data_IF_660163605819
#
_entry.id   IF_660163605819
#
_cell.length_a   1.000
_cell.length_b   1.000
_cell.length_c   1.000
_cell.angle_alpha   90.00
_cell.angle_beta   90.00
_cell.angle_gamma   90.00
#
_symmetry.space_group_name_H-M   'P 1'
#
loop_
_entity.id
_entity.type
_entity.pdbx_description
1 polymer ?
#
# COMPACT_ATOMS: atom_id res chain seq x y z
N UNK A 1 -14.26 -7.66 9.14
CA UNK A 1 -12.71 -7.81 9.40
C UNK A 1 -12.40 -6.83 10.54
N UNK A 2 -11.50 -6.77 11.21
CA UNK A 2 -10.63 -6.08 12.19
C UNK A 2 -9.08 -5.40 11.56
N UNK A 3 -8.78 -4.73 11.68
CA UNK A 3 -7.28 -4.22 11.13
C UNK A 3 -6.38 -4.99 11.70
N UNK A 4 -6.17 -5.61 12.91
CA UNK A 4 -5.74 -6.46 13.36
C UNK A 4 -5.25 -7.76 12.86
N UNK A 5 -6.50 -8.63 11.84
CA UNK A 5 -6.58 -9.45 11.14
C UNK A 5 -6.36 -9.32 10.29
N UNK A 6 -6.62 -8.55 9.48
CA UNK A 6 -5.84 -7.81 8.21
C UNK A 6 -4.12 -7.81 8.18
N UNK A 7 -4.07 -7.00 9.21
CA UNK A 7 -2.57 -6.63 9.24
C UNK A 7 -2.00 -7.98 9.46
N UNK A 8 -2.00 -8.82 10.21
CA UNK A 8 -1.54 -10.50 10.29
C UNK A 8 -1.55 -11.43 9.29
N UNK A 9 -2.46 -10.87 8.24
CA UNK A 9 -2.68 -11.40 7.21
C UNK A 9 -1.90 -11.19 6.41
N UNK A 10 -1.73 -9.81 6.31
CA UNK A 10 -0.61 -9.22 5.48
C UNK A 10 0.86 -9.69 5.55
N UNK A 11 0.85 -9.43 6.64
CA UNK A 11 2.61 -9.57 7.59
C UNK A 11 2.39 -11.20 7.17
N UNK A 12 2.48 -11.65 7.36
CA UNK A 12 2.69 -13.36 7.31
C UNK A 12 3.01 -13.82 5.28
N UNK A 13 3.04 -13.30 4.44
CA UNK A 13 2.96 -12.93 3.07
C UNK A 13 4.39 -12.26 3.13
N UNK A 14 5.45 -13.54 2.62
CA UNK A 14 6.77 -12.75 2.58
C UNK A 14 6.79 -12.26 1.14
N UNK A 15 6.21 -11.28 0.65
CA UNK A 15 6.38 -10.42 -0.41
C UNK A 15 7.49 -9.13 -0.42
N UNK A 16 8.54 -9.98 -0.09
CA UNK A 16 10.43 -9.33 -0.73
C UNK A 16 10.47 -9.03 -2.19
N UNK A 17 10.64 -7.58 -2.25
CA UNK A 17 10.82 -6.86 -3.22
C UNK A 17 11.93 -7.82 -4.48
N UNK A 18 10.87 -7.76 -5.70
CA UNK A 18 10.06 -7.27 -5.79
C UNK A 18 8.82 -7.65 -5.96
N UNK A 19 8.26 -8.95 -5.40
CA UNK A 19 7.01 -9.55 -5.66
C UNK A 19 6.01 -9.29 -4.42
N UNK A 20 4.97 -9.02 -5.10
CA UNK A 20 3.93 -9.50 -4.09
C UNK A 20 3.70 -10.70 -3.53
N UNK A 21 3.84 -11.84 -3.98
CA UNK A 21 3.59 -12.98 -2.65
C UNK A 21 2.23 -13.40 -2.62
N UNK A 22 1.32 -12.41 -3.36
CA UNK A 22 -0.44 -12.58 -3.12
C UNK A 22 -1.12 -11.65 -1.93
N UNK A 23 -0.18 -10.74 -1.60
CA UNK A 23 -0.78 -9.65 -1.04
C UNK A 23 -2.19 -8.98 -1.95
N UNK A 24 -2.20 -8.81 -3.08
CA UNK A 24 -3.21 -8.26 -3.87
C UNK A 24 -4.02 -9.42 -3.80
N UNK A 25 -4.24 -10.56 -3.54
CA UNK A 25 -5.35 -12.28 -3.73
C UNK A 25 -6.07 -11.46 -2.25
N UNK A 26 -5.03 -11.07 -1.31
CA UNK A 26 -5.90 -10.85 -0.71
C UNK A 26 -6.61 -9.35 -0.18
N UNK A 27 -5.94 -7.91 -0.71
CA UNK A 27 -6.80 -6.94 -1.14
C UNK A 27 -7.54 -6.80 -1.81
N UNK A 28 -7.45 -7.48 -2.96
CA UNK A 28 -8.55 -6.97 -4.35
C UNK A 28 -9.77 -7.80 -4.03
N UNK A 29 -9.78 -9.11 -3.09
CA UNK A 29 -11.92 -9.53 -3.24
C UNK A 29 -12.37 -8.19 -1.83
N UNK A 30 -10.80 -7.18 -1.19
CA UNK A 30 -11.65 -6.52 -0.12
C UNK A 30 -12.54 -5.23 -0.83
N UNK A 31 -11.13 -4.60 -1.76
CA UNK A 31 -11.57 -3.13 -2.54
C UNK A 31 -13.08 -3.56 -3.51
N UNK A 32 -13.54 -4.98 -3.63
CA UNK A 32 -14.49 -5.87 -5.02
C UNK A 32 -16.00 -5.44 -4.07
N UNK A 33 -15.39 -6.01 -3.12
CA UNK A 33 -16.58 -6.08 -1.80
C UNK A 33 -17.07 -4.53 -1.48
N UNK A 34 -16.53 -3.16 -1.57
CA UNK A 34 -16.45 -2.12 -1.46
C UNK A 34 -17.10 -1.30 -2.53
N UNK A 35 -17.16 -2.08 -3.70
CA UNK A 35 -17.57 -1.12 -5.11
C UNK A 35 -17.14 -1.10 -6.13
N UNK A 36 -15.16 -1.47 -5.79
CA UNK A 36 -14.37 -0.27 -6.37
C UNK A 36 -13.96 -2.10 -7.72
N UNK A 37 -13.65 -1.36 -8.74
CA UNK A 37 -13.35 -1.89 -10.34
C UNK A 37 -11.92 -1.86 -9.82
N UNK A 38 -11.24 -3.20 -10.01
CA UNK A 38 -9.91 -3.89 -9.53
C UNK A 38 -9.19 -4.10 -11.17
N UNK A 39 -7.78 -3.54 -11.57
CA UNK A 39 -7.18 -3.89 -12.75
C UNK A 39 -5.73 -4.38 -12.09
N UNK A 40 -4.98 -5.49 -12.59
CA UNK A 40 -4.00 -5.83 -12.57
C UNK A 40 -3.60 -5.51 -13.49
N UNK A 41 -2.10 -4.37 -13.30
CA UNK A 41 -1.67 -4.12 -14.47
C UNK A 41 0.31 -4.06 -14.25
N UNK A 42 0.87 -5.41 -14.52
CA UNK A 42 1.77 -6.22 -14.00
C UNK A 42 3.05 -5.34 -15.09
N UNK A 43 3.90 -5.78 -14.88
CA UNK A 43 5.12 -5.19 -16.29
C UNK A 43 6.40 -5.99 -15.55
N UNK A 44 7.02 -6.85 -16.19
CA UNK A 44 7.78 -7.73 -16.08
C UNK A 44 7.42 -8.48 -14.92
N UNK A 45 8.91 -8.55 -13.67
CA UNK A 45 8.50 -8.61 -12.47
C UNK A 45 7.52 -8.15 -11.41
N UNK A 46 7.32 -7.01 -11.56
CA UNK A 46 6.54 -5.92 -10.95
C UNK A 46 5.23 -6.03 -11.11
N UNK A 47 4.18 -6.29 -9.59
CA UNK A 47 3.06 -6.65 -9.99
C UNK A 47 2.50 -4.95 -9.25
N UNK A 48 1.45 -4.85 -10.22
CA UNK A 48 0.91 -3.57 -9.41
C UNK A 48 -0.94 -3.82 -9.14
N UNK A 49 -1.49 -3.18 -8.86
CA UNK A 49 -3.39 -3.17 -8.43
C UNK A 49 -3.54 -1.61 -8.57
N UNK A 50 -4.38 -1.46 -9.59
CA UNK A 50 -4.81 -0.40 -9.81
C UNK A 50 -6.89 -0.66 -9.70
N UNK A 51 -7.41 0.07 -8.30
CA UNK A 51 -8.62 0.08 -7.82
C UNK A 51 -9.22 0.97 -7.78
N UNK A 52 -10.48 1.16 -8.80
CA UNK A 52 -11.16 2.71 -8.81
C UNK A 52 -12.53 2.55 -8.24
N UNK A 53 -13.25 3.31 -7.32
CA UNK A 53 -15.01 3.68 -7.24
C UNK A 53 -15.13 4.89 -7.90
N UNK A 54 -16.36 4.72 -8.60
CA UNK A 54 -17.04 6.07 -9.02
C UNK A 54 -16.54 6.36 -10.16
N UNK A 55 -17.04 7.34 -10.88
CA UNK A 55 -17.21 7.72 -12.67
C UNK A 55 -16.85 8.59 -12.91
N UNK A 56 -17.29 9.79 -11.94
CA UNK A 56 -16.98 10.99 -11.85
C UNK A 56 -16.66 12.12 -11.08
N UNK A 57 -15.80 13.44 -11.77
CA UNK A 57 -15.51 14.04 -10.47
C UNK A 57 -14.39 13.89 -10.10
N UNK A 58 -13.22 14.56 -9.08
CA UNK A 58 -12.39 14.13 -8.98
C UNK A 58 -11.65 13.30 -8.66
N UNK A 59 -10.23 13.11 -8.91
CA UNK A 59 -10.02 11.68 -8.40
C UNK A 59 -8.92 11.91 -7.08
N UNK A 60 -9.14 10.98 -6.24
CA UNK A 60 -8.91 11.14 -4.88
C UNK A 60 -7.46 9.72 -5.00
N UNK A 61 -6.59 8.91 -5.13
CA UNK A 61 -5.75 8.30 -5.25
C UNK A 61 -4.79 8.20 -3.72
N UNK A 62 -4.94 7.15 -3.22
CA UNK A 62 -4.13 6.29 -2.20
C UNK A 62 -3.24 5.21 -2.76
N UNK A 63 -1.86 5.71 -2.68
CA UNK A 63 -0.52 4.92 -3.10
C UNK A 63 0.26 4.55 -2.07
N UNK A 64 0.73 3.24 -2.22
CA UNK A 64 1.79 2.42 -1.53
C UNK A 64 2.00 1.58 -1.86
N UNK A 65 2.94 0.46 -1.92
CA UNK A 65 3.62 -0.71 -1.66
C UNK A 65 2.93 -1.75 -0.69
N UNK A 66 2.82 -3.28 -1.49
CA UNK A 66 2.97 -4.40 -0.62
C UNK A 66 4.10 -5.06 -0.43
N UNK A 67 5.27 -4.34 -1.22
CA UNK A 67 6.30 -5.14 -1.16
C UNK A 67 7.51 -5.11 0.43
N UNK A 68 8.67 -5.32 1.10
CA UNK A 68 9.03 -5.02 2.11
C UNK A 68 10.92 -5.27 1.70
N UNK A 69 11.98 -4.75 2.20
CA UNK A 69 13.12 -5.22 2.20
C UNK A 69 13.16 -6.48 2.93
N UNK A 70 14.33 -6.89 2.01
CA UNK A 70 14.92 -8.02 2.81
C UNK A 70 14.84 -7.97 4.41
N UNK A 71 14.82 -9.01 5.18
CA UNK A 71 14.60 -8.91 6.39
C UNK A 71 15.89 -9.25 7.22
N UNK A 72 16.79 -9.25 6.35
CA UNK A 72 18.56 -9.49 6.91
C UNK A 72 18.28 -10.97 7.84
N UNK A 73 19.41 -10.81 8.49
CA UNK A 73 20.02 -11.85 9.42
C UNK A 73 18.77 -11.81 10.50
N UNK A 74 18.07 -13.78 10.11
CA UNK A 74 16.91 -13.64 11.22
C UNK A 74 17.23 -13.64 12.82
N UNK A 75 18.31 -14.11 12.93
CA UNK A 75 18.87 -14.12 14.18
C UNK A 75 19.00 -12.69 14.82
N UNK A 76 19.27 -12.04 14.21
CA UNK A 76 18.46 -10.22 15.03
C UNK A 76 17.03 -10.15 15.05
N UNK A 77 16.30 -10.47 14.69
CA UNK A 77 14.95 -10.24 15.39
C UNK A 77 14.74 -11.10 16.36
N UNK A 78 13.86 -10.59 17.33
CA UNK A 78 13.15 -10.59 18.20
C UNK A 78 12.56 -11.54 18.32
N UNK A 79 11.66 -11.64 17.27
CA UNK A 79 10.66 -12.36 16.85
C UNK A 79 10.51 -12.75 14.99
N UNK A 80 10.05 -14.06 14.57
CA UNK A 80 10.50 -14.42 13.36
C UNK A 80 9.85 -12.97 12.80
N UNK A 81 10.60 -12.47 11.85
CA UNK A 81 9.69 -11.70 10.79
C UNK A 81 8.58 -11.33 9.93
N UNK A 82 8.14 -12.52 9.93
CA UNK A 82 7.04 -13.01 8.95
C UNK A 82 5.65 -13.64 9.99
N UNK A 83 5.92 -13.51 11.73
CA UNK A 83 5.20 -13.96 12.09
C UNK A 83 4.04 -13.37 12.74
N UNK A 84 4.02 -12.59 12.38
CA UNK A 84 3.16 -10.90 13.37
C UNK A 84 2.41 -11.22 14.37
N UNK A 85 3.42 -11.74 15.18
CA UNK A 85 3.40 -12.00 16.97
C UNK A 85 2.90 -10.58 17.50
N UNK A 86 1.64 -10.28 17.83
CA UNK A 86 1.60 -9.23 19.14
C UNK A 86 1.84 -9.22 20.52
N UNK A 87 2.61 -8.70 20.94
CA UNK A 87 2.96 -8.35 21.82
C UNK A 87 2.97 -7.21 23.13
N UNK A 88 2.59 -7.18 24.06
CA UNK A 88 2.20 -5.81 24.66
C UNK A 88 1.52 -4.88 24.03
N UNK A 89 0.18 -4.86 23.50
CA UNK A 89 0.19 -4.26 21.86
C UNK A 89 0.61 -3.55 21.06
N UNK A 90 1.70 -4.46 20.72
CA UNK A 90 2.19 -4.16 19.44
C UNK A 90 2.69 -4.91 18.57
N UNK A 91 2.00 -4.93 17.14
CA UNK A 91 2.61 -6.12 16.30
C UNK A 91 3.92 -6.21 15.83
N UNK A 92 5.01 -7.11 15.99
CA UNK A 92 6.17 -7.31 15.47
C UNK A 92 6.07 -7.92 13.78
N UNK A 93 6.87 -7.07 13.19
CA UNK A 93 6.94 -7.97 11.92
C UNK A 93 7.58 -7.02 10.81
N UNK A 94 8.34 -7.94 9.64
CA UNK A 94 9.31 -6.89 8.66
C UNK A 94 7.97 -6.55 8.14
N UNK A 95 7.50 -4.95 7.39
CA UNK A 95 6.64 -4.72 7.02
C UNK A 95 4.85 -3.66 7.71
N UNK A 96 4.85 -4.14 9.03
CA UNK A 96 4.41 -3.32 10.02
C UNK A 96 4.28 -2.48 10.17
N UNK A 97 5.21 -1.07 9.98
CA UNK A 97 5.26 0.18 9.93
C UNK A 97 5.99 0.41 8.30
N UNK A 98 6.15 -0.33 7.41
CA UNK A 98 6.69 0.42 6.02
C UNK A 98 6.56 -0.89 5.50
N UNK A 99 5.17 -0.80 4.58
CA UNK A 99 3.40 0.02 5.05
C UNK A 99 2.74 -0.56 4.84
N UNK A 100 2.30 -1.87 5.01
CA UNK A 100 1.29 -3.05 5.04
C UNK A 100 0.33 -2.43 6.16
N UNK A 101 1.05 -1.79 7.45
CA UNK A 101 0.26 -1.05 8.71
C UNK A 101 -0.62 -0.21 8.22
N UNK A 102 -0.10 0.31 7.31
CA UNK A 102 -0.84 1.73 6.74
C UNK A 102 -1.77 1.58 5.62
N UNK A 103 -1.38 0.48 4.81
CA UNK A 103 -2.79 -0.02 3.84
C UNK A 103 -3.62 -0.93 4.73
N UNK A 104 -3.57 -1.40 5.43
CA UNK A 104 -4.32 -2.24 6.37
C UNK A 104 -5.38 -1.20 6.71
N UNK A 105 -4.82 -0.14 7.84
CA UNK A 105 -5.48 0.84 8.71
C UNK A 105 -6.49 1.58 7.35
N UNK A 106 -5.83 1.70 5.94
CA UNK A 106 -6.10 2.97 4.99
C UNK A 106 -7.83 2.17 4.38
N UNK A 107 -7.52 0.79 4.37
CA UNK A 107 -8.17 -0.34 3.68
C UNK A 107 -9.91 0.05 4.53
N UNK A 108 -9.71 -0.36 6.42
CA UNK A 108 -10.28 -0.46 7.17
C UNK A 108 -11.23 1.32 7.10
N UNK A 109 -10.42 2.26 7.07
CA UNK A 109 -10.52 3.38 7.33
C UNK A 109 -12.06 3.63 5.95
N UNK A 110 -11.49 3.43 4.73
CA UNK A 110 -12.33 3.43 3.58
C UNK A 110 -13.63 2.60 3.36
N UNK A 111 -13.86 1.58 4.45
CA UNK A 111 -14.80 0.78 4.72
C UNK A 111 -15.70 1.40 5.42
N UNK A 112 -15.60 1.78 6.49
CA UNK A 112 -16.19 2.52 7.00
C UNK A 112 -16.72 3.69 6.83
N UNK A 113 -15.99 4.98 5.89
CA UNK A 113 -16.12 6.03 5.43
C UNK A 113 -17.27 5.75 4.45
N UNK A 114 -17.10 4.81 3.94
CA UNK A 114 -18.21 4.41 2.57
C UNK A 114 -19.44 3.94 3.20
N UNK A 115 -18.99 3.13 4.42
CA UNK A 115 -20.13 2.57 4.78
C UNK A 115 -21.52 3.62 5.62
N UNK A 116 -21.32 4.98 5.75
CA UNK A 116 -21.35 5.97 5.92
C UNK A 116 -21.87 7.16 4.93
N UNK A 117 -21.23 6.90 3.80
CA UNK A 117 -21.35 7.80 3.02
C UNK A 117 -21.50 7.11 1.51
N UNK A 118 -22.48 6.53 1.47
CA UNK A 118 -23.37 5.84 -0.11
C UNK A 118 -23.28 6.43 -1.47
N UNK A 119 -23.06 8.03 -1.09
CA UNK A 119 -22.91 8.84 -2.09
C UNK A 119 -21.72 9.59 -2.22
N UNK A 120 -20.59 9.71 -3.21
CA UNK A 120 -19.75 10.39 -3.51
C UNK A 120 -20.24 11.21 -4.69
N UNK A 121 -19.66 12.37 -4.97
CA UNK A 121 -19.15 13.17 -5.85
C UNK A 121 -17.63 13.49 -6.46
N UNK A 122 -17.32 12.15 -6.17
CA UNK A 122 -15.46 12.44 -6.70
C UNK A 122 -15.30 11.00 -6.97
N UNK A 123 -13.99 10.92 -7.21
CA UNK A 123 -13.61 9.19 -7.39
C UNK A 123 -12.77 8.85 -6.39
N UNK A 124 -12.46 7.78 -5.83
CA UNK A 124 -11.37 6.96 -5.05
C UNK A 124 -10.67 6.01 -5.64
N UNK A 125 -9.65 6.23 -5.49
CA UNK A 125 -8.79 5.00 -6.23
C UNK A 125 -7.48 4.68 -4.75
N UNK A 126 -7.54 3.41 -5.07
CA UNK A 126 -6.08 2.97 -4.62
C UNK A 126 -5.22 1.89 -5.87
N UNK A 127 -3.94 2.66 -5.59
CA UNK A 127 -3.00 2.18 -6.63
C UNK A 127 -1.94 1.50 -5.61
N UNK A 128 -1.21 0.08 -5.86
CA UNK A 128 -0.47 -0.29 -5.24
C UNK A 128 0.25 -1.08 -6.10
N UNK A 129 1.88 -0.98 -5.66
CA UNK A 129 2.75 -1.23 -6.39
C UNK A 129 3.70 -2.56 -5.58
N UNK A 130 3.92 -3.39 -5.76
CA UNK A 130 5.24 -4.65 -5.62
C UNK A 130 6.45 -4.53 -5.30
N UNK A 131 7.37 -3.26 -5.56
CA UNK A 131 8.36 -3.13 -6.13
C UNK A 131 8.36 -1.01 -5.98
N UNK A 132 8.23 -0.82 -4.73
CA UNK A 132 8.92 0.45 -3.78
C UNK A 132 10.12 -0.04 -3.61
N UNK A 133 10.56 -0.66 -2.38
CA UNK A 133 11.84 -0.80 -1.81
C UNK A 133 12.68 -1.70 -2.87
N UNK A 134 12.58 -1.90 -4.25
CA UNK A 134 13.80 -2.59 -5.01
C UNK A 134 14.21 -1.37 -6.02
N UNK A 135 15.43 -2.08 -6.61
CA UNK A 135 15.69 -0.79 -7.41
C UNK A 135 15.45 -0.06 -8.87
N UNK A 136 15.44 1.17 -8.69
CA UNK A 136 14.86 1.75 -9.68
C UNK A 136 14.41 1.39 -10.98
N UNK A 137 15.06 0.47 -11.61
CA UNK A 137 15.15 -0.19 -12.84
C UNK A 137 14.40 -1.15 -13.14
N UNK A 138 13.76 -1.88 -12.20
CA UNK A 138 12.61 -2.87 -12.60
C UNK A 138 11.53 -2.42 -12.75
N UNK A 139 11.07 -1.82 -13.23
CA UNK A 139 9.87 -1.28 -13.94
C UNK A 139 8.34 -0.68 -13.15
N UNK A 140 8.52 0.74 -13.31
CA UNK A 140 7.95 1.31 -11.96
C UNK A 140 6.79 1.64 -11.97
N UNK A 141 6.22 2.44 -11.07
CA UNK A 141 4.95 2.87 -10.91
C UNK A 141 4.62 3.93 -11.97
N UNK A 142 6.07 4.22 -13.09
CA UNK A 142 6.36 5.33 -13.97
C UNK A 142 5.22 4.69 -15.22
N UNK A 143 5.54 3.72 -15.16
CA UNK A 143 4.77 2.77 -16.46
C UNK A 143 2.97 3.17 -16.32
N UNK A 144 2.56 2.94 -14.85
CA UNK A 144 1.78 3.13 -14.66
C UNK A 144 0.90 4.48 -14.76
N UNK A 145 1.53 5.24 -14.77
CA UNK A 145 1.56 6.70 -14.31
C UNK A 145 1.21 6.97 -15.89
N UNK A 146 1.86 6.55 -16.96
CA UNK A 146 2.41 6.82 -18.74
C UNK A 146 0.69 5.83 -19.34
N UNK A 147 0.60 4.98 -18.38
CA UNK A 147 -0.75 4.48 -19.16
C UNK A 147 -1.96 5.35 -18.57
N UNK A 148 -2.02 5.91 -17.37
CA UNK A 148 -2.84 6.72 -16.99
C UNK A 148 -3.12 8.38 -18.20
N UNK A 149 -1.72 8.79 -18.42
CA UNK A 149 -1.96 9.81 -19.12
C UNK A 149 -2.06 9.36 -20.87
N UNK A 150 -1.96 7.90 -21.18
CA UNK A 150 -2.38 7.79 -22.67
C UNK A 150 -3.91 7.21 -22.79
N UNK A 151 -4.63 6.60 -20.99
CA UNK A 151 -5.85 6.83 -20.97
C UNK A 151 -6.51 8.28 -20.76
N UNK A 152 -5.81 9.12 -20.43
CA UNK A 152 -6.79 10.24 -20.21
C UNK A 152 -7.13 10.64 -18.75
N UNK A 153 -6.71 9.27 -17.89
CA UNK A 153 -6.87 9.49 -16.44
C UNK A 153 -6.24 10.38 -15.79
N UNK A 154 -6.80 11.47 -14.89
CA UNK A 154 -5.90 12.43 -14.32
C UNK A 154 -6.36 12.15 -12.39
N UNK A 155 -4.80 12.50 -11.73
CA UNK A 155 -5.31 11.75 -10.10
C UNK A 155 -4.92 13.68 -9.65
N UNK A 156 -6.29 13.76 -9.36
CA UNK A 156 -6.49 15.34 -8.84
C UNK A 156 -5.42 15.47 -7.27
N UNK A 157 -5.64 14.52 -6.61
CA UNK A 157 -5.26 14.44 -5.03
C UNK A 157 -4.30 12.99 -5.06
N UNK A 158 -3.22 12.99 -4.52
CA UNK A 158 -2.43 11.90 -3.84
C UNK A 158 -2.53 11.64 -2.63
N UNK A 159 -2.45 10.47 -1.84
CA UNK A 159 -2.06 10.01 -0.66
C UNK A 159 -0.74 8.95 -0.78
N UNK A 160 0.30 9.34 -0.20
CA UNK A 160 1.14 8.25 -0.12
C UNK A 160 1.06 7.80 1.21
N UNK A 161 0.96 6.25 1.21
CA UNK A 161 0.40 5.98 2.57
C UNK A 161 1.50 5.78 3.61
N UNK A 162 2.90 6.35 3.03
CA UNK A 162 4.51 5.79 4.21
C UNK A 162 4.13 6.48 5.29
N UNK A 163 5.31 5.63 5.86
CA UNK A 163 5.02 6.13 7.81
C UNK A 163 5.98 7.29 7.72
N UNK A 164 5.47 8.45 8.11
CA UNK A 164 5.96 10.28 8.07
C UNK A 164 5.99 10.82 9.67
N UNK A 165 4.90 9.51 10.96
CA UNK A 165 4.91 10.27 12.10
C UNK A 165 6.37 10.41 12.49
N UNK A 166 6.91 11.41 13.43
CA UNK A 166 7.88 10.97 14.24
C UNK A 166 7.92 10.97 15.92
N UNK A 167 7.07 11.66 16.65
CA UNK A 167 6.66 11.34 17.81
C UNK A 167 5.61 11.13 18.46
N UNK A 168 4.83 10.98 17.91
CA UNK A 168 2.79 10.74 17.95
C UNK A 168 2.16 10.59 16.52
N UNK A 169 1.32 9.61 16.19
CA UNK A 169 0.69 9.16 15.03
C UNK A 169 -0.08 10.61 14.33
N UNK A 170 0.30 10.81 13.48
CA UNK A 170 -0.22 11.89 12.64
C UNK A 170 0.88 12.97 13.01
N UNK A 171 1.83 12.90 13.94
CA UNK A 171 2.25 14.62 14.19
C UNK A 171 3.05 15.69 12.96
N UNK A 172 3.42 14.96 11.99
CA UNK A 172 4.22 15.20 10.80
C UNK A 172 3.72 14.70 9.46
N UNK A 173 3.18 15.80 8.60
CA UNK A 173 2.61 15.34 7.27
C UNK A 173 3.88 15.80 6.21
N UNK A 174 4.22 15.35 5.12
CA UNK A 174 5.30 15.21 4.39
C UNK A 174 4.71 15.99 3.16
N UNK A 175 4.91 16.88 2.65
CA UNK A 175 4.28 18.00 1.45
C UNK A 175 5.12 18.04 0.33
N UNK A 176 6.29 16.77 0.52
CA UNK A 176 7.19 17.05 -0.65
C UNK A 176 8.29 15.84 -0.95
N UNK A 177 9.15 15.60 -1.93
CA UNK A 177 9.93 14.42 -1.68
C UNK A 177 11.27 14.99 -1.14
N UNK A 178 12.24 14.10 -1.05
CA UNK A 178 13.33 14.55 -0.08
C UNK A 178 14.18 13.26 -1.54
N UNK A 179 15.55 13.94 -1.68
CA UNK A 179 16.25 12.96 -1.90
C UNK A 179 17.53 12.59 -1.14
N UNK A 180 17.40 11.31 -1.44
CA UNK A 180 18.61 10.38 -0.77
C UNK A 180 19.91 10.48 -1.33
N UNK A 181 21.09 10.46 -0.47
CA UNK A 181 22.04 9.56 -0.90
C UNK A 181 23.17 8.74 -0.03
N UNK A 182 23.63 7.56 -0.75
CA UNK A 182 24.01 6.93 0.00
C UNK A 182 26.04 6.41 -0.75
N UNK A 183 26.64 6.29 0.35
CA UNK A 183 28.11 5.98 -0.04
C UNK A 183 28.85 5.04 0.91
N UNK A 184 29.34 4.48 -0.05
CA UNK A 184 30.45 3.31 0.58
C UNK A 184 31.91 3.81 0.52
#
# INVERSE_FOLDING_TARGET
>A
MEIESLLKDLIKIESITPKDEGCFDLIEPFLKDLGFKCERIDYDNVENLYAVLGNEGPLMCFLGHTDVVPTGPVENWSQPPFSAVTIDGHMYGRGTADMKGNIAAYLLALKDFLSTNPTLNYRLAVLLTSNEEGEPEDGKIDVIIKKFMDDGEHIDFCLVGEPSSNKKVVDTIRIGRRGSLSGT
#
